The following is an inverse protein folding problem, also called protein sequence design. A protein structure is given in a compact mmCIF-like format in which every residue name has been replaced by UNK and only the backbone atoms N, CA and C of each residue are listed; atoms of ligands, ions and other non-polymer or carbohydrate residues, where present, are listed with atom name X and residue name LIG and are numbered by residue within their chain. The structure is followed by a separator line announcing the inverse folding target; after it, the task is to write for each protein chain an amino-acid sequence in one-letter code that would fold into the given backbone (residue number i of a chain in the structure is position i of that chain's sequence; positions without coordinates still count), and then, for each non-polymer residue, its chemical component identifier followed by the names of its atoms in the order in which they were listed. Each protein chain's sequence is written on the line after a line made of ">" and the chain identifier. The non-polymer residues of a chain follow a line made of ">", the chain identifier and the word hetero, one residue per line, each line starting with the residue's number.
data_IF_772055137450
#
_entry.id   IF_772055137450
#
_cell.length_a   1.000
_cell.length_b   1.000
_cell.length_c   1.000
_cell.angle_alpha   90.00
_cell.angle_beta   90.00
_cell.angle_gamma   90.00
#
_symmetry.space_group_name_H-M   'P 1'
#
loop_
_entity.id
_entity.type
_entity.pdbx_description
1 polymer ?
#
# COMPACT_ATOMS: atom_id res chain seq x y z
N UNK A 1 13.16 -10.22 12.99
CA UNK A 1 13.22 -8.85 12.41
C UNK A 1 12.15 -8.45 12.12
N UNK A 2 11.26 -8.65 10.57
CA UNK A 2 10.00 -8.00 10.81
C UNK A 2 9.01 -8.76 11.93
N UNK A 3 8.90 -9.64 12.74
CA UNK A 3 8.00 -9.98 13.52
C UNK A 3 7.68 -8.97 14.81
N UNK A 4 8.73 -8.50 15.39
CA UNK A 4 8.83 -7.78 16.37
C UNK A 4 7.80 -6.14 15.53
N UNK A 5 8.24 -5.59 14.85
CA UNK A 5 7.22 -4.66 14.76
C UNK A 5 5.34 -4.81 15.03
N UNK A 6 5.27 -5.87 14.30
CA UNK A 6 3.93 -6.51 14.15
C UNK A 6 3.27 -7.17 15.57
N UNK A 7 4.23 -7.24 16.45
CA UNK A 7 4.11 -7.73 17.82
C UNK A 7 3.79 -6.31 18.82
N UNK A 8 4.97 -5.28 18.43
CA UNK A 8 4.68 -4.10 19.19
C UNK A 8 3.27 -3.27 18.92
N UNK A 9 2.99 -3.18 18.04
CA UNK A 9 1.88 -2.74 17.36
C UNK A 9 0.31 -3.57 17.85
N UNK A 10 0.73 -4.87 18.50
CA UNK A 10 -0.79 -5.46 18.96
C UNK A 10 -1.01 -5.50 20.53
N UNK A 11 0.64 -5.21 21.22
CA UNK A 11 0.21 -5.41 22.73
C UNK A 11 0.23 -4.00 23.50
N UNK A 12 0.37 -3.00 22.64
CA UNK A 12 0.63 -1.78 24.07
C UNK A 12 -0.82 -0.75 23.48
N UNK A 13 -1.69 -0.60 24.46
CA UNK A 13 -2.50 0.60 24.39
C UNK A 13 -2.08 1.90 24.09
N UNK A 14 -0.81 2.06 24.65
CA UNK A 14 -0.53 3.65 24.48
C UNK A 14 0.69 3.94 23.61
N UNK A 15 -0.05 4.78 22.49
CA UNK A 15 0.50 5.10 21.17
C UNK A 15 2.04 5.68 21.59
N UNK A 16 2.24 6.69 22.47
CA UNK A 16 3.66 7.14 23.09
C UNK A 16 4.78 6.07 23.41
N UNK A 17 4.54 4.63 24.36
CA UNK A 17 4.88 3.85 24.29
C UNK A 17 5.90 3.18 23.28
N UNK A 18 4.47 3.09 22.24
CA UNK A 18 4.92 2.31 20.93
C UNK A 18 5.79 3.26 20.45
N UNK A 19 5.50 4.60 19.95
CA UNK A 19 6.55 5.29 19.57
C UNK A 19 7.86 5.22 20.00
N UNK A 20 8.09 5.82 21.46
CA UNK A 20 9.43 5.38 22.14
C UNK A 20 10.29 4.25 21.87
N UNK A 21 9.53 3.26 22.18
CA UNK A 21 10.31 1.60 21.57
C UNK A 21 10.55 1.24 20.42
N UNK A 22 9.78 1.86 19.55
CA UNK A 22 10.00 1.79 17.31
C UNK A 22 11.09 2.66 17.46
N UNK A 23 10.77 4.22 18.27
CA UNK A 23 12.44 4.79 18.01
C UNK A 23 13.64 4.64 18.72
N UNK A 24 13.60 3.71 19.50
CA UNK A 24 14.88 2.85 20.05
C UNK A 24 15.12 1.98 19.35
N UNK A 25 14.50 1.14 18.50
CA UNK A 25 14.89 -0.22 17.68
C UNK A 25 14.86 -0.15 16.32
N UNK A 26 14.06 1.32 15.67
CA UNK A 26 14.10 1.28 14.20
C UNK A 26 14.37 2.76 13.38
N UNK A 27 14.87 3.50 14.64
CA UNK A 27 14.85 4.80 14.73
C UNK A 27 14.07 5.86 13.80
N UNK A 28 14.05 7.45 14.54
CA UNK A 28 12.94 8.21 13.61
C UNK A 28 12.78 8.42 12.41
N UNK A 29 13.52 8.18 11.50
CA UNK A 29 13.31 8.33 9.92
C UNK A 29 11.89 6.73 10.00
N UNK A 30 12.28 5.74 9.93
CA UNK A 30 11.57 4.76 9.51
C UNK A 30 10.21 4.63 10.24
N UNK A 31 9.85 5.18 11.41
CA UNK A 31 8.37 5.33 11.78
C UNK A 31 7.94 6.37 11.13
N UNK A 32 8.28 7.72 10.99
CA UNK A 32 7.75 8.60 10.17
C UNK A 32 7.80 8.18 8.66
N UNK A 33 8.36 7.87 8.09
CA UNK A 33 7.89 6.70 6.90
C UNK A 33 6.88 5.90 7.32
N UNK A 34 6.70 4.93 8.21
CA UNK A 34 5.46 3.92 8.33
C UNK A 34 4.06 4.58 8.52
N UNK A 35 4.38 5.74 9.45
CA UNK A 35 2.96 6.35 10.01
C UNK A 35 3.04 7.16 8.30
N UNK A 36 3.27 8.12 7.51
CA UNK A 36 3.41 8.74 6.27
C UNK A 36 2.87 7.23 5.33
N UNK A 37 3.43 6.33 5.26
CA UNK A 37 3.07 5.36 4.15
C UNK A 37 1.10 4.90 4.89
N UNK A 38 1.12 4.82 5.58
CA UNK A 38 -0.48 4.46 6.89
C UNK A 38 -1.40 5.74 6.13
N UNK A 39 -1.14 6.65 6.67
CA UNK A 39 -1.48 8.16 6.36
C UNK A 39 -2.53 8.11 4.68
N UNK A 40 -0.63 7.65 3.80
CA UNK A 40 -1.39 7.99 2.30
C UNK A 40 -2.40 6.44 1.58
N UNK A 41 -2.28 5.40 2.32
CA UNK A 41 -3.01 4.51 1.55
C UNK A 41 -4.40 4.52 1.99
N UNK A 42 -4.48 4.71 3.22
CA UNK A 42 -5.75 4.63 3.98
C UNK A 42 -6.86 5.38 3.68
N UNK A 43 -6.23 6.54 2.83
CA UNK A 43 -7.33 7.46 1.94
C UNK A 43 -7.77 7.45 0.63
N UNK A 44 -7.21 6.19 0.29
CA UNK A 44 -7.50 5.80 -1.22
C UNK A 44 -8.82 4.79 -1.35
N UNK A 45 -9.51 5.39 -1.94
CA UNK A 45 -11.02 4.90 -2.19
C UNK A 45 -10.91 3.37 -3.17
N UNK A 46 -11.83 2.73 -3.13
CA UNK A 46 -12.23 1.74 -4.18
C UNK A 46 -13.03 1.99 -5.11
N UNK A 47 -12.32 1.55 -6.27
CA UNK A 47 -12.95 1.97 -7.82
C UNK A 47 -14.58 1.40 -7.96
N UNK A 48 -15.01 0.52 -7.44
CA UNK A 48 -16.25 0.07 -6.97
C UNK A 48 -17.07 0.46 -6.28
N UNK A 49 -16.38 0.84 -5.20
CA UNK A 49 -17.61 1.57 -3.54
C UNK A 49 -16.78 2.87 -3.19
N UNK A 50 -18.21 3.49 -2.89
CA UNK A 50 -17.49 4.63 -2.06
C UNK A 50 -16.64 4.49 -0.55
N UNK A 51 -15.93 3.33 -0.05
CA UNK A 51 -15.52 2.91 0.75
C UNK A 51 -14.11 3.21 0.54
N UNK A 52 -12.87 2.99 1.55
CA UNK A 52 -11.79 3.13 1.61
C UNK A 52 -11.42 2.27 1.69
N UNK A 53 -10.41 1.57 1.07
CA UNK A 53 -9.17 0.43 1.24
C UNK A 53 -8.83 -0.07 2.58
N UNK A 54 -8.83 0.62 3.33
CA UNK A 54 -8.77 0.23 4.94
C UNK A 54 -10.42 -0.15 5.28
N UNK A 55 -10.98 0.77 5.04
CA UNK A 55 -12.49 0.08 5.25
C UNK A 55 -13.05 -1.05 5.13
N UNK A 56 -13.03 -1.35 4.00
CA UNK A 56 -13.15 -2.85 3.21
C UNK A 56 -11.86 -3.49 3.21
N UNK A 57 -10.83 -3.12 4.49
CA UNK A 57 -10.03 -4.80 4.88
C UNK A 57 -9.00 -4.91 3.81
N UNK A 58 -8.81 -4.25 2.31
CA UNK A 58 -8.19 -4.44 1.26
C UNK A 58 -6.85 -4.59 1.56
N UNK A 59 -6.85 -3.57 2.71
CA UNK A 59 -5.20 -3.12 3.15
C UNK A 59 -5.06 -3.55 4.56
N UNK A 60 -3.87 -3.54 5.56
CA UNK A 60 -3.71 -3.71 7.07
C UNK A 60 -3.15 -3.31 6.81
N UNK A 61 -2.12 -3.19 8.30
CA UNK A 61 -0.93 -2.74 8.59
C UNK A 61 0.15 -3.45 8.70
N UNK A 62 -0.43 -4.93 9.21
CA UNK A 62 0.51 -6.36 8.72
C UNK A 62 0.71 -6.41 7.28
N UNK A 63 0.00 -5.88 6.34
CA UNK A 63 0.93 -6.33 5.04
C UNK A 63 1.70 -5.41 4.44
N UNK A 64 2.28 -4.69 5.15
CA UNK A 64 3.25 -3.21 4.80
C UNK A 64 4.39 -3.70 5.22
N UNK A 65 5.66 -4.23 4.17
CA UNK A 65 6.88 -4.42 4.80
C UNK A 65 7.75 -3.11 4.55
N UNK A 66 8.86 -2.23 5.61
CA UNK A 66 9.33 -1.14 4.64
C UNK A 66 10.64 -1.61 4.95
N UNK A 67 11.66 -1.50 4.07
CA UNK A 67 13.34 -1.63 4.82
C UNK A 67 14.04 -0.37 4.43
N UNK A 68 14.19 0.12 4.99
CA UNK A 68 15.19 1.86 5.13
C UNK A 68 16.19 1.26 4.25
N UNK A 69 17.42 0.56 4.92
CA UNK A 69 18.05 0.21 4.63
C UNK A 69 18.36 -0.10 3.53
N UNK A 70 18.08 -1.06 2.27
CA UNK A 70 17.80 -1.33 1.15
C UNK A 70 16.13 -0.71 0.25
N UNK A 71 15.88 0.63 1.00
CA UNK A 71 15.04 1.38 -0.10
C UNK A 71 14.00 0.47 -0.34
N UNK A 72 13.18 -0.25 0.09
CA UNK A 72 12.28 -1.14 -0.29
C UNK A 72 11.20 -1.51 0.36
N UNK A 73 9.97 -1.02 -0.36
CA UNK A 73 8.77 -1.33 0.31
C UNK A 73 7.93 -2.60 -0.22
N UNK A 74 7.57 -3.42 0.09
CA UNK A 74 6.46 -4.20 -0.05
C UNK A 74 5.13 -3.98 0.26
N UNK A 75 3.99 -4.38 -0.68
CA UNK A 75 2.13 -3.76 -0.10
C UNK A 75 2.14 -5.24 -0.55
N UNK A 76 1.50 -5.93 0.46
CA UNK A 76 0.07 -7.03 0.30
C UNK A 76 -1.33 -6.34 0.41
N UNK A 77 -1.62 -6.67 -0.65
CA UNK A 77 -3.28 -6.36 -0.68
C UNK A 77 -4.43 -7.53 -1.36
N UNK A 78 -5.58 -7.55 -0.24
CA UNK A 78 -6.29 -8.38 -0.76
C UNK A 78 -7.47 -7.97 -1.30
N UNK A 79 -7.81 -8.53 -2.52
CA UNK A 79 -9.22 -7.65 -3.18
C UNK A 79 -10.04 -8.20 -2.74
N UNK A 80 -11.67 -7.42 -2.85
CA UNK A 80 -12.96 -8.04 -2.10
C UNK A 80 -13.32 -9.13 -2.19
N UNK A 81 -13.28 -9.28 -3.67
CA UNK A 81 -13.48 -10.33 -4.32
C UNK A 81 -12.65 -11.82 -5.50
N UNK A 82 -12.55 -12.68 -5.23
CA UNK A 82 -11.73 -13.30 -5.93
C UNK A 82 -11.54 -13.13 -7.86
N UNK A 83 -12.55 -12.86 -7.98
CA UNK A 83 -12.75 -12.38 -9.48
C UNK A 83 -12.76 -10.90 -9.81
N UNK A 84 -12.06 -9.92 -8.96
CA UNK A 84 -12.42 -8.37 -8.85
C UNK A 84 -11.87 -8.41 -10.45
N UNK A 85 -11.99 -7.42 -11.40
CA UNK A 85 -11.43 -7.28 -12.30
C UNK A 85 -10.83 -5.68 -12.13
N UNK A 86 -11.03 -5.99 -11.11
CA UNK A 86 -10.67 -4.07 -10.47
C UNK A 86 -9.10 -4.22 -9.45
N UNK A 87 -8.92 -5.77 -9.59
CA UNK A 87 -7.37 -5.86 -8.88
C UNK A 87 -6.40 -5.07 -9.17
N UNK A 88 -5.82 -5.12 -10.10
CA UNK A 88 -5.07 -4.24 -11.56
C UNK A 88 -5.14 -2.91 -10.77
N UNK A 89 -6.51 -2.09 -11.04
CA UNK A 89 -6.87 -0.92 -10.94
C UNK A 89 -6.48 -0.57 -9.16
N UNK A 90 -6.75 -1.18 -8.59
CA UNK A 90 -6.16 -1.25 -6.61
C UNK A 90 -5.00 -1.34 -6.36
N UNK A 91 -3.92 -2.09 -7.35
CA UNK A 91 -2.68 -2.07 -7.26
C UNK A 91 -2.40 -1.27 -7.59
N UNK A 92 -2.51 -0.37 -9.15
CA UNK A 92 -2.04 0.65 -9.44
C UNK A 92 -2.11 2.38 -9.09
N UNK A 93 -3.51 2.04 -8.18
CA UNK A 93 -3.78 3.15 -7.56
C UNK A 93 -2.53 2.74 -5.97
N UNK A 94 -2.81 2.44 -5.32
CA UNK A 94 -1.10 2.01 -4.34
C UNK A 94 -0.29 2.62 -5.32
N UNK A 95 0.45 1.94 -6.27
CA UNK A 95 1.45 2.00 -6.69
C UNK A 95 2.04 3.66 -7.27
N UNK A 96 0.77 4.21 -7.49
CA UNK A 96 0.89 5.61 -8.24
C UNK A 96 0.43 6.70 -6.81
N UNK A 97 -0.21 6.23 -6.02
CA UNK A 97 -0.12 6.94 -4.62
C UNK A 97 1.34 6.71 -3.97
N UNK A 98 2.05 5.69 -3.57
CA UNK A 98 3.09 5.57 -2.77
C UNK A 98 4.44 6.21 -3.96
N UNK A 99 4.36 6.00 -5.06
CA UNK A 99 5.30 6.46 -6.04
C UNK A 99 5.36 8.29 -5.96
N UNK A 100 3.95 8.99 -5.71
CA UNK A 100 3.99 10.42 -5.21
C UNK A 100 4.61 10.55 -4.04
N UNK A 101 3.73 9.92 -3.30
CA UNK A 101 4.04 9.98 -1.67
C UNK A 101 5.89 9.81 -0.74
N UNK A 102 6.41 8.99 -1.77
CA UNK A 102 8.03 8.14 -0.90
C UNK A 102 9.29 8.65 -1.80
N UNK A 103 10.34 9.31 -1.32
CA UNK A 103 11.44 9.33 -2.10
C UNK A 103 11.33 8.38 -3.43
N UNK A 104 11.98 8.71 -4.32
CA UNK A 104 12.60 7.90 -5.39
C UNK A 104 13.23 6.69 -5.35
N UNK A 105 14.37 6.69 -4.02
CA UNK A 105 15.03 5.85 -3.91
C UNK A 105 14.12 4.26 -3.38
N UNK A 106 12.97 4.75 -3.18
CA UNK A 106 12.22 3.32 -2.81
C UNK A 106 12.05 2.71 -4.26
N UNK A 107 12.29 1.14 -4.13
CA UNK A 107 11.62 0.34 -4.55
C UNK A 107 10.27 -0.46 -3.96
N UNK A 108 9.57 0.06 -4.76
CA UNK A 108 7.84 -0.43 -4.62
C UNK A 108 7.73 -2.13 -5.13
N UNK A 109 7.25 -2.82 -4.14
CA UNK A 109 6.81 -4.32 -5.05
C UNK A 109 4.98 -4.15 -4.06
N UNK A 110 4.22 -4.50 -5.01
CA UNK A 110 2.93 -4.25 -4.74
C UNK A 110 2.47 -5.85 -5.38
N UNK A 111 2.09 -6.87 -4.29
CA UNK A 111 1.27 -8.11 -4.61
C UNK A 111 -0.23 -8.19 -4.34
N UNK A 112 -0.92 -9.12 -4.63
CA UNK A 112 -2.37 -9.65 -3.94
C UNK A 112 -1.95 -10.55 -2.99
N UNK A 113 -2.21 -10.61 -2.06
CA UNK A 113 -2.16 -11.68 -1.06
C UNK A 113 -2.20 -13.12 -1.70
N UNK A 114 -1.16 -14.17 -1.50
CA UNK A 114 -1.58 -15.57 -1.97
C UNK A 114 -2.74 -16.24 -1.79
N UNK A 115 -3.21 -16.46 -2.57
CA UNK A 115 -4.71 -17.45 -2.53
C UNK A 115 -6.03 -16.52 -2.73
N UNK A 116 -5.89 -15.28 -3.38
CA UNK A 116 -6.70 -14.64 -2.80
C UNK A 116 -7.40 -14.01 -4.23
N UNK A 117 -6.72 -14.22 -5.17
CA UNK A 117 -7.55 -13.95 -6.24
C UNK A 117 -6.73 -15.38 -7.32
N UNK A 118 -7.97 -15.54 -8.30
CA UNK A 118 -7.89 -16.27 -9.59
C UNK A 118 -6.30 -16.52 -10.32
N UNK A 119 -6.08 -14.89 -10.57
CA UNK A 119 -5.02 -14.21 -11.56
C UNK A 119 -4.14 -13.91 -10.90
N UNK A 120 -3.63 -14.16 -9.58
CA UNK A 120 -2.79 -13.56 -8.90
C UNK A 120 -1.50 -13.19 -9.40
N UNK A 121 -1.09 -13.89 -10.07
CA UNK A 121 0.57 -14.25 -10.73
C UNK A 121 0.45 -13.43 -11.96
N UNK A 122 -0.51 -13.08 -12.24
CA UNK A 122 -0.74 -12.41 -13.89
C UNK A 122 -0.85 -10.78 -13.22
N UNK A 123 -1.46 -11.05 -12.47
CA UNK A 123 -2.10 -9.00 -11.76
C UNK A 123 -0.10 -8.83 -11.53
N UNK A 124 0.04 -9.82 -10.54
CA UNK A 124 1.36 -9.68 -9.52
C UNK A 124 2.77 -9.21 -10.71
N UNK A 125 2.58 -9.61 -11.39
CA UNK A 125 3.31 -9.88 -13.02
C UNK A 125 3.16 -8.50 -13.76
N UNK A 126 1.93 -7.93 -13.73
CA UNK A 126 1.42 -6.59 -14.36
C UNK A 126 2.16 -5.37 -13.53
N UNK A 127 1.62 -5.40 -12.30
CA UNK A 127 2.15 -4.44 -11.13
C UNK A 127 3.35 -4.42 -10.72
N UNK A 128 4.31 -4.84 -11.60
CA UNK A 128 5.78 -4.35 -10.69
C UNK A 128 6.32 -4.89 -12.52
N UNK A 129 6.03 -4.98 -13.01
CA UNK A 129 6.52 -4.19 -14.56
C UNK A 129 6.86 -2.78 -15.17
N UNK A 130 7.58 -2.28 -14.70
CA UNK A 130 7.67 -0.65 -14.72
C UNK A 130 7.36 -0.21 -15.96
N UNK A 131 7.52 -0.71 -17.25
CA UNK A 131 7.40 -0.01 -18.75
C UNK A 131 5.20 -0.65 -19.01
N UNK A 132 4.98 -1.60 -18.58
CA UNK A 132 3.80 -1.81 -18.24
C UNK A 132 2.77 -0.79 -17.55
N UNK A 133 3.10 -0.42 -16.65
CA UNK A 133 2.63 0.72 -15.36
C UNK A 133 2.92 1.81 -15.79
N UNK A 134 3.69 2.31 -16.72
CA UNK A 134 4.12 3.53 -17.34
C UNK A 134 2.68 3.72 -18.40
N UNK A 135 2.77 2.74 -19.41
CA UNK A 135 1.88 2.61 -20.67
C UNK A 135 0.63 2.60 -20.16
N UNK A 136 -0.02 2.09 -18.78
CA UNK A 136 -1.28 2.04 -18.46
C UNK A 136 -1.73 3.19 -17.74
N UNK A 137 -0.95 4.25 -17.35
CA UNK A 137 -1.31 5.40 -16.75
C UNK A 137 -0.95 6.34 -18.26
N UNK A 138 -0.97 5.94 -19.18
CA UNK A 138 -0.93 7.26 -20.84
C UNK A 138 -2.23 7.08 -21.23
N UNK A 139 -2.70 5.71 -20.42
CA UNK A 139 -4.34 6.02 -20.56
C UNK A 139 -5.35 6.59 -20.34
N UNK A 140 -6.22 7.83 -21.06
CA UNK A 140 -6.56 8.75 -19.97
C UNK A 140 -7.60 7.84 -19.14
N UNK A 141 -8.17 7.10 -19.82
CA UNK A 141 -9.58 6.25 -19.17
C UNK A 141 -8.82 5.94 -17.27
N UNK A 142 -7.64 5.53 -17.60
CA UNK A 142 -6.94 4.60 -16.58
C UNK A 142 -6.89 5.62 -15.42
N UNK A 143 -5.85 6.69 -16.41
CA UNK A 143 -5.45 7.68 -15.03
C UNK A 143 -6.76 8.27 -14.54
N UNK A 144 -7.79 8.97 -15.08
CA UNK A 144 -8.96 9.71 -14.61
C UNK A 144 -9.11 8.46 -13.74
N UNK A 145 -9.84 7.65 -13.57
CA UNK A 145 -10.03 6.38 -12.77
C UNK A 145 -9.05 6.21 -11.52
N UNK A 146 -7.49 6.24 -11.73
CA UNK A 146 -6.93 6.56 -10.61
C UNK A 146 -7.07 7.70 -9.80
N UNK A 147 -6.91 8.82 -10.22
CA UNK A 147 -6.68 9.96 -10.05
C UNK A 147 -8.22 10.24 -9.54
N UNK A 148 -9.30 9.85 -9.70
CA UNK A 148 -10.70 9.91 -8.52
C UNK A 148 -10.14 8.85 -7.57
N UNK A 149 -9.78 7.66 -7.50
CA UNK A 149 -9.37 6.61 -6.21
C UNK A 149 -8.97 7.96 -5.36
N UNK A 150 -7.95 8.46 -5.71
CA UNK A 150 -6.71 9.12 -4.93
C UNK A 150 -6.94 10.79 -4.74
N UNK A 151 -8.28 11.35 -5.56
CA UNK A 151 -8.37 12.24 -4.07
C UNK A 151 -8.71 12.19 -2.95
N UNK A 152 -8.14 13.02 -2.71
CA UNK A 152 -8.15 13.69 -0.86
C UNK A 152 -9.88 13.73 -0.42
N UNK A 153 -10.10 12.78 0.28
CA UNK A 153 -11.49 12.50 1.05
C UNK A 153 -12.21 13.75 2.31
N UNK A 154 -11.06 15.19 2.33
CA UNK A 154 -11.12 16.30 3.05
C UNK A 154 -11.27 17.31 1.65
N UNK A 155 -12.66 17.60 2.45
CA UNK A 155 -13.52 19.26 1.74
C UNK A 155 -13.63 20.31 3.05
#
# INVERSE_FOLDING_TARGET
>A
MQLIVIVLCKESPSIELMLSIFTSYYGEQVILIFLTFLNHIRDIKDPEHPYSLEELKVITEDAIEVDNERSYVRVTFTPTVEHCSMATVIGLCLRVKLMRSLPSRYKMDIRVAPGTHATEAAVNKQLNDKERVAAALENPNLLDMVDECLAPSYA
#
